data_IF_951931959685
#
_entry.id   IF_951931959685
#
_cell.length_a   1.000
_cell.length_b   1.000
_cell.length_c   1.000
_cell.angle_alpha   90.00
_cell.angle_beta   90.00
_cell.angle_gamma   90.00
#
_symmetry.space_group_name_H-M   'P 1'
#
loop_
_entity.id
_entity.type
_entity.pdbx_description
1 polymer ?
#
# COMPACT_ATOMS: atom_id res chain seq x y z
N UNK A 1 53.05 -21.42 -14.81
CA UNK A 1 53.05 -20.13 -14.58
C UNK A 1 51.95 -19.11 -15.61
N UNK A 2 50.77 -19.02 -14.78
CA UNK A 2 50.46 -17.52 -15.64
C UNK A 2 48.80 -17.00 -14.80
N UNK A 3 48.71 -16.73 -13.57
CA UNK A 3 48.20 -16.29 -12.91
C UNK A 3 47.20 -15.51 -13.75
N UNK A 4 45.53 -15.56 -13.53
CA UNK A 4 44.31 -14.92 -14.36
C UNK A 4 43.42 -14.58 -13.37
N UNK A 5 43.73 -13.51 -12.44
CA UNK A 5 42.40 -12.76 -11.35
C UNK A 5 41.46 -12.64 -12.59
N UNK A 6 40.03 -13.02 -12.14
CA UNK A 6 38.94 -12.65 -12.78
C UNK A 6 37.61 -12.50 -11.36
N UNK A 7 38.04 -11.20 -10.36
CA UNK A 7 36.56 -10.75 -10.22
C UNK A 7 35.89 -10.24 -10.89
N UNK A 8 34.45 -10.97 -10.43
CA UNK A 8 33.45 -10.90 -11.26
C UNK A 8 32.02 -10.84 -10.40
N UNK A 9 32.23 -9.37 -9.98
CA UNK A 9 30.87 -8.68 -9.65
C UNK A 9 30.03 -9.85 -8.42
N UNK A 10 29.82 -9.01 -7.35
CA UNK A 10 28.64 -9.41 -6.60
C UNK A 10 27.15 -8.79 -7.44
N UNK A 11 26.94 -10.16 -7.70
CA UNK A 11 25.20 -9.91 -8.04
C UNK A 11 24.51 -10.41 -6.84
N UNK A 12 24.42 -9.08 -5.85
CA UNK A 12 23.30 -9.29 -4.92
C UNK A 12 21.86 -8.74 -5.73
N UNK A 13 21.59 -10.20 -6.17
CA UNK A 13 19.75 -10.20 -6.06
C UNK A 13 19.30 -9.93 -5.20
N UNK A 14 18.83 -8.74 -4.95
CA UNK A 14 17.79 -8.24 -4.36
C UNK A 14 16.61 -8.95 -4.56
N UNK A 15 16.42 -10.50 -4.07
CA UNK A 15 15.14 -10.96 -4.32
C UNK A 15 14.18 -10.34 -3.47
N UNK A 16 13.11 -9.21 -3.75
CA UNK A 16 11.71 -8.77 -3.63
C UNK A 16 10.85 -10.04 -3.07
N UNK A 17 11.56 -10.94 -2.11
CA UNK A 17 10.70 -11.84 -1.64
C UNK A 17 9.23 -11.13 -1.32
N UNK A 18 8.35 -11.89 -2.57
CA UNK A 18 7.29 -11.90 -1.97
C UNK A 18 6.84 -12.70 -1.15
N UNK A 19 6.64 -12.49 0.54
CA UNK A 19 6.18 -13.12 1.39
C UNK A 19 5.24 -13.25 1.59
N UNK A 20 4.80 -14.47 0.83
CA UNK A 20 3.11 -15.05 0.95
C UNK A 20 3.14 -15.31 2.51
N UNK A 21 2.90 -14.55 3.50
CA UNK A 21 2.08 -14.73 4.44
C UNK A 21 0.91 -15.30 4.80
N UNK A 22 0.68 -16.45 4.21
CA UNK A 22 -0.67 -17.73 4.62
C UNK A 22 -0.73 -17.28 6.17
N UNK A 23 -1.24 -16.13 6.51
CA UNK A 23 -2.10 -15.84 7.61
C UNK A 23 -3.58 -15.94 7.38
N UNK A 24 -4.45 -17.25 7.81
CA UNK A 24 -5.74 -16.78 7.56
C UNK A 24 -6.64 -16.51 8.61
N UNK A 25 -6.38 -15.15 8.92
CA UNK A 25 -7.29 -14.37 10.07
C UNK A 25 -8.13 -13.63 8.50
N UNK A 26 -9.38 -14.00 8.78
CA UNK A 26 -10.27 -13.07 7.84
C UNK A 26 -9.84 -11.75 7.84
N UNK A 27 -9.96 -10.96 7.15
CA UNK A 27 -9.60 -9.51 6.66
C UNK A 27 -10.53 -8.82 7.23
N UNK A 28 -10.17 -8.30 8.26
CA UNK A 28 -11.20 -7.48 9.31
C UNK A 28 -12.02 -6.52 8.88
N UNK A 29 -13.13 -6.38 9.26
CA UNK A 29 -14.66 -5.78 8.58
C UNK A 29 -13.73 -4.29 7.30
N UNK A 30 -12.88 -3.49 8.75
CA UNK A 30 -12.41 -2.31 8.68
C UNK A 30 -11.34 -1.53 7.68
N UNK A 31 -10.77 -3.24 7.07
CA UNK A 31 -9.58 -2.97 6.11
C UNK A 31 -10.19 -3.64 4.66
N UNK A 32 -11.71 -4.30 4.91
CA UNK A 32 -12.31 -5.01 3.16
C UNK A 32 -13.39 -3.45 2.86
N UNK A 33 -13.74 -2.63 4.00
CA UNK A 33 -14.50 -1.44 4.23
C UNK A 33 -12.63 -0.60 3.07
N UNK A 34 -12.17 -0.22 3.30
CA UNK A 34 -10.53 0.25 3.23
C UNK A 34 -10.24 -0.32 1.81
N UNK A 35 -10.41 -1.56 1.52
CA UNK A 35 -10.24 -1.84 0.18
C UNK A 35 -10.87 -1.40 -0.91
N UNK A 36 -12.25 -1.95 -0.64
CA UNK A 36 -13.52 -1.63 -1.23
C UNK A 36 -13.58 0.13 -1.72
N UNK A 37 -13.22 1.07 -0.77
CA UNK A 37 -12.97 2.36 -0.92
C UNK A 37 -11.80 2.84 -1.93
N UNK A 38 -10.89 2.79 -1.35
CA UNK A 38 -10.00 2.98 -1.94
C UNK A 38 -9.52 2.55 -3.23
N UNK A 39 -10.06 1.48 -3.75
CA UNK A 39 -9.78 0.71 -4.97
C UNK A 39 -11.32 1.48 -5.92
N UNK A 40 -12.30 1.68 -5.73
CA UNK A 40 -13.25 2.38 -6.24
C UNK A 40 -12.94 3.87 -6.31
N UNK A 41 -12.30 4.32 -5.28
CA UNK A 41 -12.32 6.13 -6.16
C UNK A 41 -11.03 6.13 -6.85
N UNK A 42 -10.02 5.19 -6.70
CA UNK A 42 -8.72 5.38 -7.34
C UNK A 42 -9.03 4.93 -8.70
N UNK A 43 -10.10 3.90 -9.15
CA UNK A 43 -10.74 3.73 -10.29
C UNK A 43 -10.94 5.22 -10.65
N UNK A 44 -11.42 5.74 -10.78
CA UNK A 44 -12.66 7.12 -10.62
C UNK A 44 -11.31 7.88 -11.21
N UNK A 45 -10.07 8.17 -10.70
CA UNK A 45 -9.16 8.97 -11.55
C UNK A 45 -8.12 8.48 -12.11
N UNK A 46 -7.62 6.94 -12.12
CA UNK A 46 -6.54 6.90 -12.39
C UNK A 46 -6.95 5.61 -13.30
N UNK A 47 -8.52 5.16 -13.38
CA UNK A 47 -8.56 3.81 -14.31
C UNK A 47 -8.66 2.85 -13.14
N UNK A 48 -8.95 1.28 -13.82
CA UNK A 48 -9.06 0.19 -12.66
C UNK A 48 -7.92 -0.20 -12.25
N UNK A 49 -7.75 -0.49 -10.71
CA UNK A 49 -6.82 -0.94 -10.37
C UNK A 49 -6.65 -2.32 -9.50
N UNK A 50 -5.82 -3.03 -8.92
CA UNK A 50 -5.94 -4.01 -8.51
C UNK A 50 -5.37 -3.99 -7.19
N UNK A 51 -6.33 -4.41 -6.12
CA UNK A 51 -6.13 -3.84 -4.68
C UNK A 51 -6.12 -5.05 -3.66
N UNK A 52 -5.05 -5.51 -3.05
CA UNK A 52 -4.64 -6.38 -1.79
C UNK A 52 -3.95 -5.65 -0.75
N UNK A 53 -4.39 -7.18 0.58
CA UNK A 53 -4.01 -6.49 1.79
C UNK A 53 -3.50 -7.23 2.12
N UNK A 54 -2.31 -6.80 3.18
CA UNK A 54 -1.14 -7.56 3.93
C UNK A 54 -1.30 -7.06 5.51
N UNK A 55 -1.13 -8.08 6.07
CA UNK A 55 -1.15 -8.40 7.56
C UNK A 55 0.53 -7.90 7.70
N UNK A 56 1.10 -7.02 8.28
CA UNK A 56 2.66 -6.63 8.18
C UNK A 56 3.13 -6.94 9.76
N UNK A 57 2.39 -6.90 10.46
CA UNK A 57 2.25 -6.62 12.13
C UNK A 57 0.42 -6.88 12.89
N UNK A 58 0.82 -7.41 14.19
CA UNK A 58 -0.15 -7.39 14.79
C UNK A 58 -1.21 -6.75 14.77
N UNK A 59 -0.43 -5.10 14.77
CA UNK A 59 -1.82 -4.31 14.53
C UNK A 59 -1.32 -3.16 13.70
N UNK A 60 -0.67 -4.15 12.10
CA UNK A 60 -0.48 -3.26 10.97
C UNK A 60 -0.97 -3.93 9.85
N UNK A 61 -2.02 -3.36 8.82
CA UNK A 61 -1.80 -3.66 7.67
C UNK A 61 -1.79 -2.59 6.58
N UNK A 62 -1.02 -3.26 5.44
CA UNK A 62 -1.15 -2.48 4.32
C UNK A 62 -1.83 -2.70 3.40
N UNK A 63 -2.43 -1.92 2.80
CA UNK A 63 -3.31 -2.27 1.64
C UNK A 63 -2.41 -1.63 0.04
N UNK A 64 -2.40 -2.53 -0.48
CA UNK A 64 -1.52 -1.93 -1.91
C UNK A 64 -2.37 -2.07 -2.98
N UNK A 65 -2.55 -0.87 -3.93
CA UNK A 65 -3.08 -0.90 -5.31
C UNK A 65 -1.92 -0.67 -6.26
N UNK A 66 -2.52 -1.19 -7.13
CA UNK A 66 -1.79 -1.16 -8.86
C UNK A 66 -2.72 -0.93 -10.16
N UNK A 67 -1.80 0.18 -10.48
CA UNK A 67 -2.63 0.44 -12.03
C UNK A 67 -1.40 -0.14 -13.14
N UNK A 68 -1.62 -0.69 -13.45
CA UNK A 68 -0.65 -1.83 -14.60
C UNK A 68 -0.64 -0.75 -15.90
N UNK A 69 -1.46 -0.31 -16.30
CA UNK A 69 -1.49 0.40 -17.51
C UNK A 69 -0.76 1.57 -17.38
N UNK A 70 -0.60 2.36 -15.97
CA UNK A 70 -0.33 3.77 -15.85
C UNK A 70 1.13 3.56 -14.76
N UNK A 71 1.69 2.67 -15.03
CA UNK A 71 2.82 1.92 -14.03
C UNK A 71 2.44 3.17 -12.69
N UNK A 72 1.36 2.90 -11.93
CA UNK A 72 1.54 3.12 -11.09
C UNK A 72 1.11 2.39 -9.50
N UNK A 73 1.70 2.59 -8.56
CA UNK A 73 1.62 1.89 -7.15
C UNK A 73 0.72 2.59 -5.71
N UNK A 74 0.03 2.29 -5.32
CA UNK A 74 -0.55 2.61 -4.25
C UNK A 74 -0.11 2.34 -2.98
N UNK A 75 0.05 2.73 -1.95
CA UNK A 75 0.74 2.19 -0.67
C UNK A 75 -0.25 2.83 0.45
N UNK A 76 -0.80 2.30 1.19
CA UNK A 76 -1.06 3.13 2.06
C UNK A 76 -1.14 1.76 3.48
N UNK A 77 -0.50 2.57 5.07
CA UNK A 77 -1.14 1.58 6.29
C UNK A 77 -2.68 1.84 6.55
N UNK A 78 -3.68 0.58 7.19
CA UNK A 78 -4.64 1.46 7.31
C UNK A 78 -5.16 0.71 8.65
N UNK A 79 -5.44 1.47 9.63
CA UNK A 79 -6.01 1.29 10.84
C UNK A 79 -7.40 1.55 11.14
N UNK A 80 -8.22 1.15 12.07
CA UNK A 80 -9.60 1.11 12.68
C UNK A 80 -9.84 2.63 12.82
N UNK A 81 -10.51 3.29 12.41
CA UNK A 81 -11.21 4.64 12.72
C UNK A 81 -10.38 5.43 14.08
N UNK A 82 -10.64 4.43 14.99
CA UNK A 82 -10.31 5.06 16.33
C UNK A 82 -9.03 5.77 16.82
N UNK A 83 -7.88 4.57 15.97
CA UNK A 83 -6.87 5.40 15.93
C UNK A 83 -6.27 6.27 15.12
N UNK A 84 -7.20 6.74 14.27
CA UNK A 84 -7.02 8.46 13.69
C UNK A 84 -6.34 9.61 15.09
N UNK A 85 -5.78 10.35 14.40
CA UNK A 85 -6.09 11.91 15.39
C UNK A 85 -6.79 12.53 15.20
N UNK A 86 -7.92 12.37 14.21
CA UNK A 86 -8.88 13.31 14.03
C UNK A 86 -9.91 12.37 13.48
N UNK A 87 -11.06 13.18 14.01
CA UNK A 87 -12.87 12.51 14.12
C UNK A 87 -12.68 11.85 12.13
N UNK A 88 -12.99 10.87 12.00
CA UNK A 88 -13.25 9.96 10.81
C UNK A 88 -14.33 9.11 11.06
N UNK A 89 -15.07 10.06 9.85
CA UNK A 89 -16.37 9.01 9.55
C UNK A 89 -16.72 7.44 9.08
N UNK A 90 -15.79 6.83 9.07
CA UNK A 90 -15.38 5.50 7.98
C UNK A 90 -14.71 4.36 9.06
N UNK A 91 -15.11 3.59 8.66
CA UNK A 91 -14.39 2.03 9.58
C UNK A 91 -12.80 2.61 9.71
N UNK A 92 -12.40 3.13 8.96
CA UNK A 92 -10.81 2.76 8.92
C UNK A 92 -10.24 4.95 8.78
N UNK A 93 -8.94 4.56 8.81
CA UNK A 93 -7.88 5.71 8.64
C UNK A 93 -6.99 4.64 7.82
N UNK A 94 -6.26 6.15 7.25
CA UNK A 94 -5.49 5.85 6.29
C UNK A 94 -4.25 7.02 5.88
N UNK A 95 -2.64 6.00 6.05
CA UNK A 95 -1.71 7.07 6.04
C UNK A 95 -0.97 6.23 4.76
N UNK A 96 -0.22 7.19 4.20
CA UNK A 96 0.00 7.56 2.93
C UNK A 96 1.69 6.92 3.04
N UNK A 97 2.36 5.14 2.50
CA UNK A 97 3.57 4.98 2.87
C UNK A 97 4.27 5.91 1.35
N UNK A 98 3.69 5.48 0.26
CA UNK A 98 4.93 6.07 -0.83
C UNK A 98 4.40 7.11 -1.68
N UNK A 99 5.40 7.90 -2.66
CA UNK A 99 4.71 9.05 -3.18
C UNK A 99 3.56 9.08 -3.87
N UNK A 100 2.86 7.97 -4.57
CA UNK A 100 2.04 7.76 -5.55
C UNK A 100 0.59 8.11 -4.27
N UNK A 101 0.27 7.22 -3.26
CA UNK A 101 -0.03 7.39 -2.62
C UNK A 101 -0.11 9.04 -1.69
N UNK A 102 0.87 9.84 -1.37
CA UNK A 102 0.59 10.82 -1.06
C UNK A 102 0.17 11.90 -2.38
N UNK A 103 0.41 11.86 -3.81
CA UNK A 103 -0.23 12.20 -4.53
C UNK A 103 -1.48 11.94 -4.68
N UNK A 104 -1.71 10.85 -4.60
CA UNK A 104 -3.26 10.73 -4.71
C UNK A 104 -3.96 10.70 -3.28
N UNK A 105 -3.94 11.34 -2.39
CA UNK A 105 -4.43 11.87 -1.37
C UNK A 105 -5.21 12.95 -1.74
N UNK A 106 -4.51 14.25 -2.22
CA UNK A 106 -5.34 15.37 -2.57
C UNK A 106 -6.01 15.53 -4.14
N UNK A 107 -6.38 14.09 -4.76
CA UNK A 107 -6.77 13.95 -6.31
C UNK A 107 -7.81 13.49 -6.35
N UNK A 108 -9.19 14.18 -7.09
CA UNK A 108 -10.74 13.57 -7.46
C UNK A 108 -11.50 13.07 -6.18
N UNK A 109 -11.56 11.86 -5.83
CA UNK A 109 -12.19 11.11 -4.88
C UNK A 109 -11.26 10.69 -3.22
N UNK A 110 -9.83 10.85 -3.79
CA UNK A 110 -9.24 10.45 -2.94
C UNK A 110 -9.03 11.51 -1.47
N UNK A 111 -9.27 12.76 -1.65
CA UNK A 111 -9.50 13.82 -0.85
C UNK A 111 -10.45 13.67 0.31
N UNK A 112 -11.80 12.63 -0.28
CA UNK A 112 -12.40 12.63 1.04
C UNK A 112 -12.10 11.44 1.51
N UNK A 113 -11.01 10.97 1.52
CA UNK A 113 -10.76 9.73 2.35
C UNK A 113 -9.71 10.50 3.93
N UNK A 114 -9.65 11.57 3.52
CA UNK A 114 -8.62 12.04 4.77
C UNK A 114 -7.27 11.27 4.78
N UNK A 115 -6.24 11.20 4.23
CA UNK A 115 -5.45 10.27 4.04
C UNK A 115 -4.26 11.35 4.90
N UNK A 116 -3.96 10.73 5.91
CA UNK A 116 -2.62 11.16 6.39
C UNK A 116 -1.52 11.25 5.14
N UNK A 117 -0.42 12.27 5.10
CA UNK A 117 -0.05 12.37 3.89
C UNK A 117 1.90 12.74 4.94
N UNK A 118 1.59 13.06 6.43
CA UNK A 118 2.39 13.44 6.66
C UNK A 118 2.99 12.23 7.73
N UNK A 119 2.55 11.22 7.59
CA UNK A 119 3.02 9.86 8.54
C UNK A 119 3.90 9.13 7.01
N UNK A 120 5.50 9.15 7.28
CA UNK A 120 6.38 8.72 6.59
C UNK A 120 7.48 9.11 6.73
#
# INVERSE_FOLDING_TARGET
MKKIIVLSLLGVVVAVGAAASIYSNEEPEYIQSAKSRVGSYLTSDYGRVECNSTQVSEDRWELGCTNKARGKTFQFAVYPSEQAPYGVSRAFYLEAINDDARQSAEQGLMRYLQINTKAG
#
